data_IF_510755728148
#
_entry.id   IF_510755728148
#
_cell.length_a   1.000
_cell.length_b   1.000
_cell.length_c   1.000
_cell.angle_alpha   90.00
_cell.angle_beta   90.00
_cell.angle_gamma   90.00
#
_symmetry.space_group_name_H-M   'P 1'
#
loop_
_entity.id
_entity.type
_entity.pdbx_description
1 polymer ?
#
# COMPACT_ATOMS: atom_id res chain seq x y z
N UNK A 1 -12.46 13.42 10.62
CA UNK A 1 -11.77 12.20 10.24
C UNK A 1 -10.50 12.26 10.22
N UNK A 2 -9.99 10.78 10.17
CA UNK A 2 -8.44 10.16 10.53
C UNK A 2 -7.58 11.45 9.26
N UNK A 3 -7.74 11.30 8.46
CA UNK A 3 -6.86 12.36 6.96
C UNK A 3 -6.59 13.79 8.00
N UNK A 4 -7.59 14.02 8.46
CA UNK A 4 -7.27 15.75 8.68
C UNK A 4 -7.07 16.28 9.95
N UNK A 5 -6.94 15.02 11.09
CA UNK A 5 -5.56 15.62 12.21
C UNK A 5 -3.95 14.66 11.53
N UNK A 6 -3.56 13.85 10.61
CA UNK A 6 -2.47 13.96 9.97
C UNK A 6 -2.07 14.90 9.61
N UNK A 7 -2.58 16.05 9.15
CA UNK A 7 -2.07 17.47 8.33
C UNK A 7 -0.72 17.65 9.24
N UNK A 8 -0.81 17.86 10.51
CA UNK A 8 0.49 17.75 11.46
C UNK A 8 1.95 17.20 11.01
N UNK A 9 1.68 15.77 10.98
CA UNK A 9 2.07 14.91 10.82
C UNK A 9 2.99 15.01 9.18
N UNK A 10 2.02 14.96 8.43
CA UNK A 10 2.72 15.53 7.22
C UNK A 10 3.45 16.59 6.75
N UNK A 11 3.43 18.03 7.79
CA UNK A 11 4.46 19.39 7.87
C UNK A 11 5.64 18.73 8.62
N UNK A 12 5.52 17.60 9.14
CA UNK A 12 6.37 17.58 9.89
C UNK A 12 7.65 16.98 9.20
N UNK A 13 7.27 16.39 7.85
CA UNK A 13 8.24 15.61 6.85
C UNK A 13 8.97 14.72 7.76
N UNK A 14 8.02 13.71 8.46
CA UNK A 14 8.64 12.41 9.07
C UNK A 14 8.82 11.23 8.25
N UNK A 15 9.99 10.47 7.48
CA UNK A 15 9.95 9.76 6.61
C UNK A 15 9.29 7.74 7.87
N UNK A 16 8.24 7.45 6.93
CA UNK A 16 7.99 6.41 7.42
C UNK A 16 6.46 6.02 6.79
N UNK A 17 5.69 4.98 6.79
CA UNK A 17 4.73 3.85 6.78
C UNK A 17 3.63 4.75 7.95
N UNK A 18 2.77 4.88 7.51
CA UNK A 18 1.38 5.19 8.73
C UNK A 18 -0.19 4.13 8.42
N UNK A 19 0.23 4.00 7.17
CA UNK A 19 -1.06 3.25 6.71
C UNK A 19 -0.72 1.92 5.88
N UNK A 20 -0.64 0.58 7.22
CA UNK A 20 -0.16 -0.50 5.87
C UNK A 20 -1.17 -1.14 5.38
N UNK A 21 -0.83 -1.77 4.30
CA UNK A 21 -1.63 -3.10 3.97
C UNK A 21 -1.22 -3.91 4.16
N UNK A 22 -1.48 -4.90 5.25
CA UNK A 22 -0.77 -6.07 5.39
C UNK A 22 -1.44 -7.60 4.71
N UNK A 23 -0.90 -8.34 4.28
CA UNK A 23 -1.31 -9.38 3.14
C UNK A 23 -0.99 -10.48 4.00
N UNK A 24 -0.23 -10.58 4.84
CA UNK A 24 -0.02 -11.77 5.97
C UNK A 24 -1.10 -12.17 7.09
N UNK A 25 -2.05 -11.03 7.62
CA UNK A 25 -3.29 -11.49 7.94
C UNK A 25 -4.36 -12.24 6.85
N UNK A 26 -3.81 -12.50 5.92
CA UNK A 26 -5.14 -13.29 4.44
C UNK A 26 -3.91 -14.29 4.70
N UNK A 27 -3.06 -14.52 4.02
CA UNK A 27 -1.83 -15.58 3.55
C UNK A 27 -2.09 -16.56 4.82
N UNK A 28 -1.86 -15.91 6.56
CA UNK A 28 -1.86 -17.10 7.23
C UNK A 28 -3.57 -17.74 7.08
N UNK A 29 -4.42 -16.95 6.80
CA UNK A 29 -5.66 -17.29 6.42
C UNK A 29 -5.73 -18.79 5.42
N UNK A 30 -5.17 -19.08 4.97
CA UNK A 30 -4.48 -19.45 3.52
C UNK A 30 -5.48 -19.21 2.19
N UNK A 31 -5.00 -17.74 2.01
CA UNK A 31 -4.88 -17.02 0.71
C UNK A 31 -3.96 -17.66 0.01
N UNK A 32 -4.31 -17.58 -1.53
CA UNK A 32 -3.92 -17.80 -2.69
C UNK A 32 -2.97 -16.33 -2.83
N UNK A 33 -1.30 -16.54 -3.83
CA UNK A 33 -0.67 -15.75 -3.75
C UNK A 33 -1.38 -13.92 -4.53
N UNK A 34 -2.64 -14.37 -5.25
CA UNK A 34 -3.06 -13.49 -5.99
C UNK A 34 -4.34 -12.98 -5.02
N UNK A 35 -5.12 -13.77 -4.01
CA UNK A 35 -6.13 -13.17 -3.19
C UNK A 35 -5.22 -12.74 -2.09
N UNK A 36 -4.16 -12.63 -1.11
CA UNK A 36 -3.05 -11.67 -0.73
C UNK A 36 -3.09 -10.34 -1.80
N UNK A 37 -2.05 -10.46 -2.61
CA UNK A 37 -1.61 -9.05 -3.16
C UNK A 37 -3.34 -8.42 -3.95
N UNK A 38 -4.67 -9.01 -4.14
CA UNK A 38 -5.95 -8.30 -4.45
C UNK A 38 -6.32 -8.06 -2.98
N UNK A 39 -5.97 -8.74 -1.91
CA UNK A 39 -6.44 -7.55 -0.47
C UNK A 39 -5.50 -6.46 0.13
N UNK A 40 -4.55 -6.70 -0.12
CA UNK A 40 -3.46 -5.72 -0.67
C UNK A 40 -3.60 -4.58 -1.24
N UNK A 41 -3.95 -4.65 -2.38
CA UNK A 41 -4.45 -3.50 -3.01
C UNK A 41 -5.95 -2.99 -2.80
N UNK A 42 -6.52 -3.77 -2.31
CA UNK A 42 -7.53 -3.06 -1.54
C UNK A 42 -7.98 -2.56 -0.76
N UNK A 43 -6.96 -2.70 0.37
CA UNK A 43 -6.27 -1.97 1.46
C UNK A 43 -5.50 -0.80 1.18
N UNK A 44 -4.80 -0.64 0.17
CA UNK A 44 -4.50 0.73 -0.21
C UNK A 44 -4.75 1.74 -0.94
N UNK A 45 -6.10 1.22 -1.78
CA UNK A 45 -7.19 1.73 -2.50
C UNK A 45 -7.90 2.29 -1.73
N UNK A 46 -8.60 1.64 0.13
CA UNK A 46 -8.99 2.55 0.54
C UNK A 46 -8.96 3.48 1.49
N UNK A 47 -7.33 3.16 0.94
CA UNK A 47 -6.66 4.50 2.15
C UNK A 47 -6.63 5.66 1.65
N UNK A 48 -6.11 5.66 0.09
CA UNK A 48 -6.47 6.73 -0.68
C UNK A 48 -7.77 7.14 -0.68
N UNK A 49 -9.06 6.41 -0.91
CA UNK A 49 -10.31 7.09 -0.61
C UNK A 49 -10.39 7.77 0.51
N UNK A 50 -9.76 7.82 1.29
CA UNK A 50 -10.09 8.02 2.68
C UNK A 50 -9.53 9.43 2.63
N UNK A 51 -8.40 9.97 1.84
CA UNK A 51 -7.40 10.81 1.80
C UNK A 51 -8.55 11.45 0.96
N UNK A 52 -8.84 11.52 -0.49
CA UNK A 52 -9.75 11.88 -1.45
C UNK A 52 -11.05 12.22 -0.59
N UNK A 53 -11.59 11.45 0.58
CA UNK A 53 -13.20 11.72 1.27
C UNK A 53 -12.84 13.04 2.15
N UNK A 54 -11.56 13.25 2.42
CA UNK A 54 -11.05 14.20 3.64
C UNK A 54 -10.25 15.21 2.88
N UNK A 55 -10.64 15.28 1.55
CA UNK A 55 -9.94 16.58 0.42
C UNK A 55 -8.89 16.98 0.73
N UNK A 56 -7.89 15.92 0.83
CA UNK A 56 -6.61 15.71 1.21
C UNK A 56 -5.25 15.21 -0.26
N UNK A 57 -4.47 15.42 -0.53
CA UNK A 57 -4.03 15.31 -1.91
C UNK A 57 -3.68 14.03 -1.76
N UNK A 58 -3.91 13.16 -2.64
CA UNK A 58 -3.59 12.05 -2.71
C UNK A 58 -1.58 11.43 -2.93
N UNK A 59 -0.83 12.55 -3.75
CA UNK A 59 0.25 12.79 -3.09
C UNK A 59 0.84 12.75 -2.19
N UNK A 60 0.34 13.13 -1.18
CA UNK A 60 0.99 13.18 0.11
C UNK A 60 0.73 11.95 0.88
N UNK A 61 -0.27 10.86 0.39
CA UNK A 61 -0.65 9.74 1.02
C UNK A 61 0.26 8.39 0.29
N UNK A 62 0.24 8.03 -0.72
CA UNK A 62 0.59 7.71 -1.37
C UNK A 62 2.49 7.09 -0.57
N UNK A 63 3.41 7.78 -0.42
CA UNK A 63 4.56 7.57 0.17
C UNK A 63 4.33 6.96 2.09
N UNK A 64 3.25 7.04 2.19
CA UNK A 64 3.21 6.84 3.73
C UNK A 64 2.32 5.56 3.84
N UNK A 65 1.54 4.77 2.79
CA UNK A 65 1.35 3.64 2.38
C UNK A 65 2.39 2.56 2.32
N UNK A 66 2.65 1.93 3.30
CA UNK A 66 3.58 0.04 3.02
C UNK A 66 2.83 -0.90 2.88
N UNK A 67 3.84 -1.66 2.96
CA UNK A 67 3.04 -3.43 2.47
C UNK A 67 3.74 -4.08 3.32
N UNK A 68 3.00 -4.91 3.93
CA UNK A 68 3.29 -6.40 4.71
C UNK A 68 2.97 -7.48 3.92
N UNK A 69 4.18 -8.19 2.88
CA UNK A 69 3.89 -9.13 2.32
C UNK A 69 4.51 -10.54 2.80
N UNK A 70 3.68 -11.17 2.49
CA UNK A 70 4.16 -13.18 3.21
C UNK A 70 5.41 -13.48 2.13
N UNK A 71 5.92 -14.31 2.78
CA UNK A 71 7.19 -14.84 1.56
C UNK A 71 7.53 -15.98 2.25
N UNK A 72 7.34 -17.14 1.34
CA UNK A 72 7.43 -18.68 1.52
C UNK A 72 9.26 -19.35 1.11
N UNK A 73 9.32 -19.92 1.52
CA UNK A 73 10.50 -21.50 0.78
C UNK A 73 10.16 -21.78 -0.68
N UNK A 74 8.99 -21.28 -1.73
CA UNK A 74 8.87 -21.29 -2.53
C UNK A 74 9.93 -19.91 -3.21
N UNK A 75 10.97 -19.16 -3.38
CA UNK A 75 11.51 -18.24 -3.53
C UNK A 75 11.36 -17.61 -4.85
N UNK A 76 10.82 -18.34 -6.38
CA UNK A 76 10.35 -18.20 -7.09
C UNK A 76 9.18 -17.05 -7.16
N UNK A 77 8.11 -17.97 -6.78
CA UNK A 77 6.91 -17.47 -6.60
C UNK A 77 6.69 -16.61 -5.49
N UNK A 78 7.78 -16.37 -4.61
CA UNK A 78 8.06 -15.28 -3.54
C UNK A 78 8.33 -14.14 -4.13
N UNK A 79 9.34 -14.39 -5.17
CA UNK A 79 10.08 -12.76 -5.84
C UNK A 79 8.91 -12.56 -6.96
N UNK A 80 8.26 -13.39 -7.40
CA UNK A 80 7.10 -13.14 -8.68
C UNK A 80 6.30 -12.20 -7.94
N UNK A 81 5.74 -12.48 -6.98
CA UNK A 81 4.93 -12.05 -5.89
C UNK A 81 5.55 -10.64 -5.79
N UNK A 82 6.44 -10.36 -4.69
CA UNK A 82 6.93 -8.74 -4.68
C UNK A 82 7.05 -8.08 -5.63
N UNK A 83 7.47 -8.75 -7.00
CA UNK A 83 7.65 -7.69 -8.55
C UNK A 83 6.43 -7.58 -8.75
N UNK A 84 4.97 -8.34 -8.99
CA UNK A 84 3.98 -8.24 -9.23
C UNK A 84 3.21 -6.85 -7.91
N UNK A 85 3.91 -7.51 -6.62
CA UNK A 85 3.13 -5.89 -5.71
C UNK A 85 3.29 -4.56 -6.09
N UNK A 86 5.22 -4.73 -6.26
CA UNK A 86 5.38 -3.67 -7.47
C UNK A 86 4.63 -2.60 -8.31
N UNK A 87 4.67 -4.08 -9.30
CA UNK A 87 4.06 -3.38 -10.34
C UNK A 87 2.22 -2.51 -10.23
N UNK A 88 1.68 -3.62 -9.39
CA UNK A 88 0.14 -3.52 -9.10
C UNK A 88 0.13 -1.84 -8.56
N UNK A 89 1.34 -2.09 -7.58
CA UNK A 89 1.20 -0.27 -6.82
C UNK A 89 1.74 0.76 -7.45
N UNK A 90 2.64 0.61 -8.77
CA UNK A 90 2.42 1.85 -9.84
C UNK A 90 1.51 1.76 -10.35
N UNK A 91 0.36 0.85 -10.99
CA UNK A 91 -0.55 0.92 -11.56
C UNK A 91 -1.41 1.74 -10.72
N UNK A 92 -1.72 1.40 -9.40
CA UNK A 92 -3.05 2.02 -8.90
C UNK A 92 -2.19 3.96 -8.84
N UNK A 93 -0.92 4.15 -8.59
CA UNK A 93 -0.81 5.29 -8.64
C UNK A 93 -0.84 5.90 -10.11
N UNK A 94 -0.12 5.39 -11.13
CA UNK A 94 -1.24 6.23 -12.05
C UNK A 94 -2.59 6.06 -12.65
N UNK A 95 -3.20 5.19 -12.34
CA UNK A 95 -4.76 5.38 -12.66
C UNK A 95 -5.07 6.62 -11.52
N UNK A 96 -4.18 6.71 -10.43
CA UNK A 96 -4.70 8.27 -9.37
C UNK A 96 -3.84 9.78 -10.17
N UNK A 97 -3.77 9.65 -11.20
CA UNK A 97 -2.83 10.48 -12.25
C UNK A 97 -1.62 11.19 -10.89
N UNK A 98 -1.15 10.68 -10.07
CA UNK A 98 0.15 10.70 -9.01
C UNK A 98 1.39 9.97 -9.36
N UNK A 99 2.29 11.12 -9.21
CA UNK A 99 3.72 10.45 -9.57
C UNK A 99 4.28 9.03 -8.98
N UNK A 100 4.89 7.83 -9.46
CA UNK A 100 5.31 6.87 -9.20
C UNK A 100 6.11 7.15 -7.74
N UNK A 101 5.93 6.80 -7.02
CA UNK A 101 6.29 6.42 -5.25
C UNK A 101 6.78 4.85 -5.22
N UNK A 102 7.89 4.48 -5.09
CA UNK A 102 8.27 3.49 -4.41
C UNK A 102 7.45 2.82 -3.81
N UNK A 103 7.28 1.14 -3.86
CA UNK A 103 6.47 0.67 -2.91
C UNK A 103 7.38 0.42 -1.32
N UNK A 104 7.45 0.86 -0.45
CA UNK A 104 7.71 0.27 0.99
C UNK A 104 7.45 -0.90 1.34
N UNK A 105 8.55 -2.22 1.35
CA UNK A 105 7.63 -3.49 1.42
C UNK A 105 8.57 -4.12 2.48
N UNK A 106 7.79 -4.63 3.49
CA UNK A 106 8.61 -5.40 4.76
C UNK A 106 8.08 -6.41 4.92
#
# INVERSE_FOLDING_TARGET
SMPQSLAHFFSMGVPGVLLEADGRVFHNGGATEAQELGTMMASAVSYLRMFEEARQPLVYAAPHIGFALSVDQDQFVSMAKVRALRRLWARVQEACSIAASTANIH
#
